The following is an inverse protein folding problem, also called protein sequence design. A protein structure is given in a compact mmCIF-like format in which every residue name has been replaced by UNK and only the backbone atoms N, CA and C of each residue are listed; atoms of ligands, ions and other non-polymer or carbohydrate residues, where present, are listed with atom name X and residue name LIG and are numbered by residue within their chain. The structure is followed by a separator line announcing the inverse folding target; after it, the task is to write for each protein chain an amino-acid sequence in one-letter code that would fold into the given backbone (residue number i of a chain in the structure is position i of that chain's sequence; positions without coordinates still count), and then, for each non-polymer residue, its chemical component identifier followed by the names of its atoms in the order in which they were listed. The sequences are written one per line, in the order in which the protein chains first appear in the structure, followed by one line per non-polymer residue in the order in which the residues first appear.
data_IF_843089982201
#
_entry.id   IF_843089982201
#
_cell.length_a   1.000
_cell.length_b   1.000
_cell.length_c   1.000
_cell.angle_alpha   90.00
_cell.angle_beta   90.00
_cell.angle_gamma   90.00
#
_symmetry.space_group_name_H-M   'P 1'
#
loop_
_entity.id
_entity.type
_entity.pdbx_description
1 polymer ?
#
# COMPACT_ATOMS: atom_id res chain seq x y z
N UNK A 1 5.06 -7.57 -23.16
CA UNK A 1 6.54 -7.44 -22.53
C UNK A 1 5.77 -6.71 -20.75
N UNK A 2 6.79 -6.80 -20.14
CA UNK A 2 6.23 -6.73 -18.44
C UNK A 2 7.47 -6.08 -18.25
N UNK A 3 7.36 -4.91 -17.21
CA UNK A 3 8.24 -4.31 -16.14
C UNK A 3 7.89 -4.69 -14.48
N UNK A 4 9.00 -5.53 -14.46
CA UNK A 4 9.09 -6.31 -12.98
C UNK A 4 9.92 -5.21 -11.78
N UNK A 5 9.19 -4.91 -10.98
CA UNK A 5 9.19 -3.74 -10.21
C UNK A 5 9.01 -4.93 -8.84
N UNK A 6 9.79 -4.54 -7.47
CA UNK A 6 9.99 -4.87 -6.29
C UNK A 6 8.99 -4.06 -5.46
N UNK A 7 7.63 -4.30 -4.77
CA UNK A 7 6.63 -3.86 -4.08
C UNK A 7 6.33 -4.16 -2.77
N UNK A 8 5.71 -3.12 -2.42
CA UNK A 8 5.29 -4.02 -0.55
C UNK A 8 3.89 -3.26 -0.67
N UNK A 9 3.17 -4.22 0.26
CA UNK A 9 1.63 -4.22 0.36
C UNK A 9 1.64 -3.00 1.67
N UNK A 10 0.55 -1.95 1.39
CA UNK A 10 0.75 -0.79 2.32
C UNK A 10 -1.38 -0.77 2.87
N UNK A 11 -1.58 -0.65 3.81
CA UNK A 11 -2.81 -0.14 4.20
C UNK A 11 -3.37 0.40 3.34
N UNK A 12 -4.68 0.86 3.12
CA UNK A 12 -5.29 1.73 2.70
C UNK A 12 -5.42 3.38 3.46
N UNK A 13 -6.10 3.08 4.68
CA UNK A 13 -5.92 3.99 5.94
C UNK A 13 -4.87 3.11 7.03
N UNK A 14 -4.58 4.24 8.09
CA UNK A 14 -4.04 3.86 9.15
C UNK A 14 -3.74 5.18 10.10
N UNK A 15 -4.90 5.42 10.92
CA UNK A 15 -5.38 6.37 11.41
C UNK A 15 -5.36 5.61 13.31
N UNK A 16 -4.40 6.41 13.86
CA UNK A 16 -4.61 7.32 15.26
C UNK A 16 -5.67 8.00 16.24
N UNK A 17 -6.55 7.25 16.44
CA UNK A 17 -7.96 7.81 16.84
C UNK A 17 -7.11 8.11 18.45
N UNK A 18 -7.45 9.59 18.68
CA UNK A 18 -6.95 9.95 19.92
C UNK A 18 -8.18 10.63 20.38
N UNK A 19 -7.81 10.70 21.85
CA UNK A 19 -8.65 11.04 22.85
C UNK A 19 -9.13 12.62 23.00
N UNK A 20 -10.36 13.09 22.83
CA UNK A 20 -10.81 14.45 22.53
C UNK A 20 -11.17 15.07 24.14
N UNK A 21 -11.16 14.10 25.18
CA UNK A 21 -10.82 14.81 26.39
C UNK A 21 -10.15 14.03 27.53
N UNK A 22 -9.54 14.48 28.08
CA UNK A 22 -8.61 13.77 29.57
C UNK A 22 -9.79 12.73 30.05
N UNK A 23 -9.15 11.49 30.67
CA UNK A 23 -10.11 10.80 31.45
C UNK A 23 -9.26 9.21 31.30
N UNK A 24 -9.45 8.93 32.60
CA UNK A 24 -9.51 7.48 32.72
C UNK A 24 -9.83 6.85 32.00
N UNK A 25 -9.15 5.64 31.40
CA UNK A 25 -10.14 4.49 30.41
C UNK A 25 -10.99 3.61 31.16
N UNK A 26 -11.97 3.53 31.22
CA UNK A 26 -13.26 2.88 32.20
C UNK A 26 -13.22 1.18 31.57
N UNK A 27 -13.49 1.22 30.31
CA UNK A 27 -13.71 0.34 29.43
C UNK A 27 -13.26 0.21 27.87
N UNK A 28 -12.83 -0.67 27.16
CA UNK A 28 -12.56 -0.64 26.38
C UNK A 28 -13.70 -2.03 25.31
N UNK A 29 -14.20 -1.16 24.20
CA UNK A 29 -14.92 -2.24 23.48
C UNK A 29 -14.46 -3.14 22.28
N UNK A 30 -13.02 -3.20 22.39
CA UNK A 30 -12.79 -4.31 21.24
C UNK A 30 -11.31 -4.16 21.99
N UNK A 31 -10.92 -5.69 21.56
CA UNK A 31 -9.19 -5.82 21.73
C UNK A 31 -8.11 -5.68 20.45
N UNK A 32 -7.00 -5.55 20.55
CA UNK A 32 -5.79 -5.40 20.04
C UNK A 32 -6.02 -7.22 18.87
N UNK A 33 -6.08 -6.96 17.49
CA UNK A 33 -6.66 -7.44 16.52
C UNK A 33 -7.54 -7.64 15.61
N UNK A 34 -8.50 -7.53 16.80
CA UNK A 34 -9.99 -7.55 16.07
C UNK A 34 -9.98 -6.78 14.88
N UNK A 35 -11.49 -7.58 13.74
CA UNK A 35 -11.78 -6.40 13.51
C UNK A 35 -12.93 -5.32 13.79
N UNK A 36 -13.81 -4.47 13.69
CA UNK A 36 -14.53 -3.71 14.11
C UNK A 36 -15.09 -2.61 13.17
N UNK A 37 -15.79 -3.21 12.88
CA UNK A 37 -17.50 -1.57 12.44
C UNK A 37 -17.24 -0.04 12.52
N UNK A 38 -17.01 0.63 11.48
CA UNK A 38 -17.26 2.26 11.63
C UNK A 38 -18.63 2.25 13.17
N UNK A 39 -17.98 3.23 13.71
CA UNK A 39 -18.41 3.89 14.73
C UNK A 39 -18.51 3.09 16.32
N UNK A 40 -17.96 1.74 15.86
CA UNK A 40 -17.55 0.84 17.44
C UNK A 40 -16.61 1.80 18.14
N UNK A 41 -17.16 1.55 19.21
CA UNK A 41 -16.66 2.21 20.63
C UNK A 41 -15.33 1.68 20.62
N UNK A 42 -13.89 2.12 20.68
CA UNK A 42 -12.96 1.26 21.17
C UNK A 42 -12.42 1.46 22.67
N UNK A 43 -12.25 3.36 22.91
CA UNK A 43 -12.43 2.98 24.17
C UNK A 43 -13.28 4.37 24.77
N UNK A 44 -13.64 3.95 26.06
CA UNK A 44 -14.38 4.91 27.07
C UNK A 44 -13.79 5.73 28.05
N UNK A 45 -13.47 6.86 28.29
CA UNK A 45 -12.79 7.69 29.12
C UNK A 45 -13.64 8.21 30.33
N UNK A 46 -13.56 7.95 31.48
CA UNK A 46 -14.40 8.41 32.78
C UNK A 46 -13.85 9.76 32.95
N UNK A 47 -14.46 10.89 33.00
CA UNK A 47 -14.63 12.34 33.73
C UNK A 47 -15.52 12.27 34.74
N UNK A 48 -15.21 12.17 35.92
CA UNK A 48 -15.74 12.15 37.31
C UNK A 48 -17.40 11.76 37.37
N UNK A 49 -17.87 10.55 37.75
CA UNK A 49 -19.03 9.71 37.85
C UNK A 49 -20.20 9.62 36.81
N UNK A 50 -20.35 11.41 35.78
CA UNK A 50 -21.62 11.28 34.89
C UNK A 50 -21.14 11.65 33.69
N UNK A 51 -20.24 11.62 33.01
CA UNK A 51 -20.09 11.55 31.89
C UNK A 51 -18.94 10.82 30.89
N UNK A 52 -19.38 9.88 30.46
CA UNK A 52 -18.29 8.80 29.35
C UNK A 52 -18.05 9.75 28.18
N UNK A 53 -16.89 10.03 27.56
CA UNK A 53 -16.57 10.42 26.66
C UNK A 53 -16.13 9.33 26.02
N UNK A 54 -16.88 8.34 24.74
CA UNK A 54 -16.31 7.67 23.96
C UNK A 54 -15.91 7.94 23.04
N UNK A 55 -14.72 7.03 21.99
CA UNK A 55 -13.62 7.72 21.24
C UNK A 55 -13.76 6.06 20.20
N UNK A 56 -14.60 6.60 19.43
CA UNK A 56 -15.19 5.26 18.23
C UNK A 56 -14.19 5.77 16.92
N UNK A 57 -14.30 4.34 16.23
CA UNK A 57 -13.60 4.09 15.07
C UNK A 57 -14.37 4.92 13.92
N UNK A 58 -13.46 5.44 13.39
CA UNK A 58 -13.27 6.46 12.51
C UNK A 58 -14.00 6.18 11.05
N UNK A 59 -13.62 4.60 10.61
CA UNK A 59 -13.84 3.44 9.79
C UNK A 59 -13.78 1.98 9.65
N UNK A 60 -14.35 1.54 9.29
CA UNK A 60 -14.14 -0.64 9.55
C UNK A 60 -12.69 -0.85 9.12
N UNK A 61 -12.15 -1.56 10.41
CA UNK A 61 -10.65 -2.13 10.03
C UNK A 61 -10.36 -2.92 10.92
N UNK A 62 -9.05 -2.73 11.46
CA UNK A 62 -7.91 -3.91 12.58
C UNK A 62 -7.94 -3.01 13.22
N UNK A 63 -8.00 -3.40 14.77
CA UNK A 63 -7.55 -2.52 15.50
C UNK A 63 -5.82 -3.34 16.04
N UNK A 64 -4.73 -1.99 15.48
CA UNK A 64 -3.35 -2.11 15.64
C UNK A 64 -2.85 -2.63 17.20
N UNK A 65 -3.30 -1.46 17.84
CA UNK A 65 -2.89 -0.79 19.00
C UNK A 65 -4.64 -0.56 19.60
N UNK A 66 -4.35 -0.98 21.01
CA UNK A 66 -5.61 -0.11 21.52
C UNK A 66 -5.08 0.33 23.62
N UNK A 67 -5.08 1.13 24.02
CA UNK A 67 -4.78 1.94 25.42
C UNK A 67 -5.44 0.78 26.09
N UNK A 68 -4.81 0.35 27.44
CA UNK A 68 -5.68 -0.38 27.82
C UNK A 68 -6.46 -0.03 29.32
N UNK A 69 -7.20 -0.33 29.58
CA UNK A 69 -8.51 -0.10 31.13
C UNK A 69 -7.22 0.20 32.09
N UNK A 70 -8.02 1.57 32.85
CA UNK A 70 -6.81 2.08 34.01
C UNK A 70 -5.90 2.87 33.68
N UNK A 71 -5.62 3.34 32.45
CA UNK A 71 -4.52 4.23 31.70
C UNK A 71 -5.18 5.90 31.61
N UNK A 72 -4.58 6.83 31.52
CA UNK A 72 -5.76 8.29 31.64
C UNK A 72 -4.71 8.82 30.63
N UNK A 73 -5.10 8.74 29.28
CA UNK A 73 -4.53 9.57 28.26
C UNK A 73 -5.30 10.82 28.62
N UNK A 74 -4.60 11.72 28.22
CA UNK A 74 -4.99 13.37 28.06
C UNK A 74 -5.29 13.03 27.05
N UNK A 75 -5.64 14.24 26.08
CA UNK A 75 -6.51 14.84 25.63
C UNK A 75 -5.32 15.01 24.29
N UNK A 76 -5.76 14.65 22.90
CA UNK A 76 -4.85 14.57 21.65
C UNK A 76 -3.80 12.75 21.72
N UNK A 77 -4.14 11.94 22.97
CA UNK A 77 -2.85 11.36 22.81
C UNK A 77 -3.96 9.76 22.27
N UNK A 78 -3.17 9.07 21.54
CA UNK A 78 -3.93 7.92 20.82
C UNK A 78 -4.66 6.82 22.09
N UNK A 79 -5.62 6.71 21.64
CA UNK A 79 -6.89 5.45 22.21
C UNK A 79 -6.56 4.47 21.71
N UNK A 80 -6.39 4.65 20.25
CA UNK A 80 -6.49 3.37 19.67
C UNK A 80 -5.71 3.71 18.04
N UNK A 81 -5.12 2.44 17.50
CA UNK A 81 -4.58 2.94 15.85
C UNK A 81 -5.08 1.56 14.94
N UNK A 82 -6.09 1.81 14.01
CA UNK A 82 -7.06 1.58 13.24
C UNK A 82 -6.35 1.57 11.93
N UNK A 83 -6.42 0.34 11.57
CA UNK A 83 -5.81 0.23 9.89
C UNK A 83 -7.12 -0.45 8.53
N UNK A 84 -7.23 -0.08 7.85
CA UNK A 84 -7.99 -0.73 6.64
C UNK A 84 -7.27 -1.32 6.03
N UNK A 85 -7.58 -2.84 5.85
CA UNK A 85 -6.71 -3.98 4.95
C UNK A 85 -7.48 -4.15 3.65
N UNK A 86 -8.71 -3.66 3.71
CA UNK A 86 -9.29 -3.70 2.32
C UNK A 86 -10.18 -2.33 1.92
N UNK A 87 -9.43 -2.01 0.64
CA UNK A 87 -8.97 -2.91 -0.28
C UNK A 87 -7.31 -2.50 0.35
N UNK A 88 -6.05 -3.07 -0.06
CA UNK A 88 -4.85 -3.15 0.35
C UNK A 88 -4.50 -2.63 -0.92
N UNK A 89 -3.28 -1.82 -0.68
CA UNK A 89 -2.89 -1.00 -1.88
C UNK A 89 -0.80 -1.35 -1.90
N UNK A 90 -0.73 -1.88 -3.05
CA UNK A 90 0.48 -2.20 -3.33
C UNK A 90 1.17 -0.99 -3.91
N UNK A 91 2.60 -0.45 -3.83
CA UNK A 91 3.37 0.10 -4.05
C UNK A 91 4.70 0.18 -4.62
N UNK A 92 4.93 0.29 -5.46
CA UNK A 92 6.11 0.23 -5.76
C UNK A 92 6.50 1.58 -6.65
N UNK A 93 8.41 1.35 -6.60
CA UNK A 93 8.63 2.81 -7.45
C UNK A 93 9.49 2.10 -8.84
N UNK A 94 9.17 3.38 -10.02
CA UNK A 94 8.79 2.76 -10.88
C UNK A 94 10.51 3.55 -11.49
N UNK A 95 11.21 3.40 -11.89
CA UNK A 95 12.59 3.85 -12.91
C UNK A 95 12.61 5.07 -13.83
N UNK A 96 13.39 6.11 -13.69
CA UNK A 96 13.08 7.43 -14.69
C UNK A 96 13.18 7.04 -16.31
N UNK A 97 13.81 5.90 -16.38
CA UNK A 97 14.26 5.24 -17.61
C UNK A 97 12.41 4.20 -18.40
N UNK A 98 12.12 4.01 -17.51
CA UNK A 98 10.56 3.32 -17.77
C UNK A 98 9.18 3.93 -17.27
N UNK A 99 9.39 5.26 -16.65
CA UNK A 99 7.81 6.17 -16.30
C UNK A 99 6.97 6.47 -17.75
N UNK A 100 7.94 6.17 -18.88
CA UNK A 100 6.99 6.34 -19.98
C UNK A 100 5.99 5.74 -20.44
N UNK A 101 6.89 4.63 -20.09
CA UNK A 101 5.86 3.06 -20.43
C UNK A 101 4.69 2.96 -19.38
N UNK A 102 4.69 3.76 -18.55
CA UNK A 102 3.75 2.86 -17.27
C UNK A 102 2.46 4.26 -17.11
N UNK A 103 1.17 3.45 -17.13
CA UNK A 103 -0.14 4.67 -17.04
C UNK A 103 -0.56 4.24 -16.30
N UNK A 104 -2.20 4.76 -15.66
CA UNK A 104 -3.22 4.18 -15.14
C UNK A 104 -3.86 2.99 -15.83
N UNK A 105 -4.76 2.04 -15.30
CA UNK A 105 -5.66 1.35 -15.87
C UNK A 105 -4.21 0.17 -15.98
N UNK A 106 -3.02 0.12 -16.62
CA UNK A 106 -2.02 -1.15 -17.38
C UNK A 106 -2.96 -1.88 -16.35
N UNK A 107 -2.76 -3.46 -16.60
CA UNK A 107 -3.32 -4.70 -15.78
C UNK A 107 -1.41 -4.74 -15.38
N UNK A 108 -1.53 -5.16 -13.91
CA UNK A 108 -0.48 -5.75 -12.87
C UNK A 108 -0.81 -7.05 -12.69
N UNK A 109 0.12 -7.94 -12.79
CA UNK A 109 -0.12 -9.22 -12.10
C UNK A 109 1.26 -8.79 -10.91
N UNK A 110 0.73 -9.55 -9.89
CA UNK A 110 1.07 -9.50 -8.27
C UNK A 110 1.28 -10.69 -7.75
N UNK A 111 2.93 -10.78 -6.93
CA UNK A 111 3.17 -12.39 -6.98
C UNK A 111 4.06 -11.71 -5.34
N UNK A 112 2.73 -11.98 -4.54
CA UNK A 112 3.08 -12.19 -2.82
C UNK A 112 4.20 -13.03 -2.44
N UNK A 113 5.42 -12.57 -1.52
CA UNK A 113 6.21 -13.68 -1.14
C UNK A 113 5.46 -14.49 -0.27
N UNK A 114 4.12 -14.53 -0.15
CA UNK A 114 3.27 -15.46 0.92
C UNK A 114 2.82 -16.87 -0.33
N UNK A 115 3.59 -16.90 -1.79
CA UNK A 115 3.33 -17.35 -2.73
C UNK A 115 1.92 -17.29 -3.80
N UNK A 116 1.17 -16.51 -3.26
CA UNK A 116 -0.20 -16.17 -3.89
C UNK A 116 0.27 -14.73 -5.21
N UNK A 117 -0.40 -15.64 -6.20
CA UNK A 117 -0.25 -14.47 -7.57
C UNK A 117 -1.83 -13.92 -7.53
N UNK A 118 -1.81 -12.82 -7.49
CA UNK A 118 -2.97 -11.74 -7.85
C UNK A 118 -3.41 -10.67 -9.54
N UNK A 119 -4.20 -10.55 -9.90
CA UNK A 119 -4.11 -9.66 -11.11
C UNK A 119 -5.09 -8.17 -10.35
N UNK A 120 -4.59 -7.25 -10.61
CA UNK A 120 -4.65 -5.80 -10.78
C UNK A 120 -4.42 -5.15 -11.57
N UNK A 121 -4.94 -3.48 -11.45
CA UNK A 121 -4.91 -2.49 -11.74
C UNK A 121 -3.89 -1.78 -11.35
N UNK A 122 -3.08 -0.62 -12.17
CA UNK A 122 -2.58 0.28 -11.43
C UNK A 122 -3.57 1.72 -11.40
N UNK A 123 -4.02 2.07 -10.44
CA UNK A 123 -4.59 3.17 -10.04
C UNK A 123 -4.43 4.91 -9.72
N UNK A 124 -2.49 4.54 -9.45
CA UNK A 124 -1.99 5.68 -9.53
C UNK A 124 -0.79 5.39 -10.12
N UNK A 125 -0.17 6.69 -10.68
CA UNK A 125 1.45 7.05 -10.91
C UNK A 125 1.51 8.00 -10.67
N UNK A 126 2.38 8.67 -9.74
CA UNK A 126 3.13 9.67 -9.16
C UNK A 126 3.69 11.05 -10.68
N UNK A 127 3.47 12.02 -10.76
CA UNK A 127 4.05 12.88 -11.44
C UNK A 127 5.61 13.44 -10.91
N UNK A 128 5.62 12.96 -9.42
CA UNK A 128 7.50 13.37 -8.92
C UNK A 128 7.76 12.41 -9.15
N UNK A 129 9.11 12.19 -8.98
CA UNK A 129 9.92 11.33 -8.55
C UNK A 129 10.90 11.63 -7.43
N UNK A 130 10.57 10.57 -6.57
CA UNK A 130 11.86 10.86 -5.12
C UNK A 130 12.78 10.77 -5.34
N UNK A 131 14.01 12.24 -4.78
CA UNK A 131 14.70 12.48 -4.59
C UNK A 131 15.52 11.42 -4.48
N UNK A 132 15.07 10.40 -3.57
CA UNK A 132 16.31 9.88 -2.41
C UNK A 132 16.88 8.32 -3.62
N UNK A 133 15.50 7.66 -4.08
CA UNK A 133 15.70 6.73 -5.46
C UNK A 133 15.39 7.04 -6.61
N UNK A 134 15.26 7.99 -6.95
CA UNK A 134 14.95 8.61 -8.52
C UNK A 134 14.10 7.50 -9.19
N UNK A 135 13.09 7.04 -8.50
CA UNK A 135 11.63 6.15 -8.54
C UNK A 135 10.22 7.61 -8.55
N UNK A 136 9.31 6.99 -9.90
CA UNK A 136 7.96 7.38 -9.60
C UNK A 136 7.16 6.50 -9.13
N UNK A 137 6.88 6.39 -7.70
CA UNK A 137 5.78 6.04 -7.14
C UNK A 137 4.49 5.59 -8.28
N UNK A 138 4.34 4.29 -8.37
CA UNK A 138 2.78 3.52 -8.58
C UNK A 138 2.39 2.90 -7.46
N UNK A 139 0.66 2.75 -7.87
CA UNK A 139 0.29 1.84 -6.89
C UNK A 139 -1.16 0.86 -7.71
N UNK A 140 -1.29 0.08 -6.82
CA UNK A 140 -2.15 -1.07 -7.32
C UNK A 140 -3.32 -1.65 -6.27
N UNK A 141 -4.58 -1.22 -6.36
CA UNK A 141 -5.40 -1.49 -5.13
C UNK A 141 -5.74 -3.13 -5.53
N UNK A 142 -5.54 -3.95 -4.64
CA UNK A 142 -6.03 -5.04 -4.39
C UNK A 142 -7.05 -5.41 -3.12
N UNK A 143 -8.25 -6.06 -3.70
CA UNK A 143 -9.56 -6.58 -2.93
C UNK A 143 -8.71 -7.63 -2.03
N UNK A 144 -8.87 -7.57 -0.59
CA UNK A 144 -8.59 -8.23 0.72
C UNK A 144 -9.67 -8.44 1.61
N UNK A 145 -10.58 -8.62 1.47
CA UNK A 145 -11.73 -8.76 2.37
C UNK A 145 -11.32 -9.51 3.59
N UNK A 146 -10.80 -10.97 3.39
CA UNK A 146 -10.73 -11.78 4.37
C UNK A 146 -9.24 -10.76 5.29
N UNK A 147 -8.51 -10.32 4.96
CA UNK A 147 -7.80 -9.80 5.35
C UNK A 147 -5.90 -10.21 5.75
N UNK A 148 -6.69 -11.24 4.97
CA UNK A 148 -5.20 -12.30 4.50
C UNK A 148 -4.14 -11.34 4.18
N UNK A 149 -3.83 -10.53 3.38
CA UNK A 149 -2.74 -9.66 2.88
C UNK A 149 -2.94 -8.68 3.84
N UNK A 150 -1.58 -8.96 4.67
CA UNK A 150 -1.31 -7.81 5.73
C UNK A 150 -0.54 -7.02 5.46
N UNK A 151 -0.12 -5.64 5.83
CA UNK A 151 0.90 -4.47 5.12
C UNK A 151 2.11 -5.18 5.88
N UNK A 152 2.54 -4.35 4.92
CA UNK A 152 4.36 -4.27 4.88
C UNK A 152 4.65 -5.80 3.89
N UNK A 153 3.75 -6.36 3.60
CA UNK A 153 4.56 -7.35 2.83
C UNK A 153 5.48 -7.35 1.43
N UNK A 154 6.26 -7.68 1.43
CA UNK A 154 7.43 -7.76 0.20
C UNK A 154 6.20 -8.87 -1.00
N UNK A 155 6.61 -8.04 -2.42
CA UNK A 155 5.96 -8.61 -3.50
C UNK A 155 6.62 -8.12 -4.83
N UNK A 156 6.51 -8.88 -5.98
CA UNK A 156 6.99 -8.49 -7.52
C UNK A 156 5.90 -8.14 -7.61
N UNK A 157 6.26 -7.06 -8.27
CA UNK A 157 4.94 -6.41 -9.25
C UNK A 157 5.11 -6.64 -10.97
N UNK A 158 4.47 -7.11 -11.78
CA UNK A 158 4.74 -7.39 -13.26
C UNK A 158 3.85 -5.86 -13.55
N UNK A 159 4.07 -5.13 -14.28
CA UNK A 159 3.48 -4.22 -15.00
C UNK A 159 3.36 -4.71 -16.65
N UNK A 160 1.99 -5.08 -17.19
CA UNK A 160 1.92 -4.99 -18.74
C UNK A 160 2.19 -3.91 -19.27
N UNK A 161 3.08 -3.43 -20.22
CA UNK A 161 3.41 -2.74 -20.80
C UNK A 161 3.06 -2.95 -22.80
N UNK A 162 3.17 -1.94 -23.58
CA UNK A 162 2.17 -2.28 -25.09
C UNK A 162 3.46 -2.49 -25.76
N UNK A 163 2.95 -3.73 -25.93
CA UNK A 163 3.23 -4.49 -27.50
C UNK A 163 4.05 -3.52 -28.33
N UNK A 164 5.38 -3.18 -28.82
CA UNK A 164 6.19 -2.96 -29.55
C UNK A 164 6.36 -4.28 -30.67
N UNK A 165 6.42 -3.85 -31.63
CA UNK A 165 6.70 -4.40 -33.03
C UNK A 165 8.28 -4.22 -32.86
N UNK A 166 8.71 -5.69 -32.80
CA UNK A 166 10.10 -5.71 -32.63
C UNK A 166 10.47 -7.24 -33.49
N UNK A 167 11.37 -7.21 -34.10
CA UNK A 167 12.72 -8.16 -34.42
C UNK A 167 13.63 -8.81 -33.89
N UNK A 168 13.33 -10.25 -33.10
CA UNK A 168 14.27 -10.34 -32.46
C UNK A 168 15.84 -11.22 -33.27
N UNK A 169 16.87 -10.73 -33.35
CA UNK A 169 17.97 -10.83 -34.18
C UNK A 169 18.99 -11.55 -33.05
N UNK A 170 19.65 -12.56 -33.77
CA UNK A 170 21.04 -12.55 -33.02
C UNK A 170 21.69 -11.62 -33.01
N UNK A 171 22.74 -11.54 -31.85
CA UNK A 171 24.00 -10.70 -31.90
C UNK A 171 24.99 -10.81 -32.70
N UNK A 172 25.10 -12.35 -33.35
CA UNK A 172 25.80 -12.66 -34.40
C UNK A 172 25.75 -12.08 -35.60
N UNK A 173 24.54 -11.34 -35.84
CA UNK A 173 24.52 -10.40 -37.22
C UNK A 173 24.14 -9.41 -37.20
N UNK A 174 24.78 -8.54 -35.99
CA UNK A 174 25.25 -7.13 -35.82
C UNK A 174 26.37 -6.90 -36.91
N UNK A 175 26.53 -5.94 -37.19
CA UNK A 175 27.62 -5.52 -37.86
C UNK A 175 27.52 -4.24 -36.91
N UNK A 176 29.57 -3.89 -36.94
CA UNK A 176 29.96 -2.37 -36.72
C UNK A 176 30.17 -1.64 -38.13
N UNK A 177 29.89 -0.38 -38.57
CA UNK A 177 30.22 0.40 -39.35
C UNK A 177 31.22 1.14 -39.52
N UNK A 178 32.45 2.08 -39.96
CA UNK A 178 33.52 2.68 -40.06
C UNK A 178 33.08 3.61 -39.15
N UNK A 179 31.54 4.42 -38.46
CA UNK A 179 31.85 5.18 -37.65
C UNK A 179 31.48 4.29 -36.18
N UNK A 180 31.71 3.20 -36.09
CA UNK A 180 31.38 2.67 -34.83
C UNK A 180 30.02 2.51 -34.41
N UNK A 181 28.95 3.00 -35.24
CA UNK A 181 27.72 2.72 -34.96
C UNK A 181 27.11 0.98 -35.24
N UNK A 182 26.33 0.29 -34.46
CA UNK A 182 25.72 -0.97 -34.50
C UNK A 182 24.38 -1.36 -35.91
N UNK A 183 24.55 -1.68 -36.52
CA UNK A 183 23.64 -2.11 -37.79
C UNK A 183 23.56 -3.88 -38.10
N UNK A 184 22.12 -3.57 -38.84
CA UNK A 184 22.13 -5.17 -39.52
C UNK A 184 22.17 -4.45 -41.17
N UNK A 185 22.87 -6.16 -41.63
CA UNK A 185 22.99 -5.84 -43.23
C UNK A 185 21.11 -6.45 -43.70
N UNK A 186 20.14 -5.44 -44.55
CA UNK A 186 19.09 -6.00 -45.23
C UNK A 186 19.80 -6.78 -46.53
N UNK A 187 19.85 -7.64 -46.96
CA UNK A 187 20.05 -7.91 -48.13
C UNK A 187 18.89 -7.84 -48.98
#
# INVERSE_FOLDING_TARGET
PYIKLKATTKSEKRINVKAKTSGEVVQIGTVQGRFVQKDTVLCSLGVVELNRTEVKAPFSGYIEQIVKPGNFPERGQVCATIIQLDPISLVAGVPEYDINKVRIDQSVYVDLVTGQTIEGKLTFVSKSASPDTRTFNVESQINNPDGLIKDGLTAEISIEIDKVKAHKISPSILLLNDEGKLGIRIV
#
